data_IF_622899258195
#
_entry.id   IF_622899258195
#
_cell.length_a   1.000
_cell.length_b   1.000
_cell.length_c   1.000
_cell.angle_alpha   90.00
_cell.angle_beta   90.00
_cell.angle_gamma   90.00
#
_symmetry.space_group_name_H-M   'P 1'
#
loop_
_entity.id
_entity.type
_entity.pdbx_description
1 polymer ?
#
# COMPACT_ATOMS: atom_id res chain seq x y z
N UNK A 1 -12.85 8.59 2.81
CA UNK A 1 -11.61 8.34 2.42
C UNK A 1 -10.90 8.94 1.51
N UNK A 2 -12.22 8.97 0.05
CA UNK A 2 -12.02 9.27 -1.03
C UNK A 2 -12.76 10.51 -1.45
N UNK A 3 -12.38 11.72 -1.83
CA UNK A 3 -13.67 12.49 -1.75
C UNK A 3 -13.43 12.93 -3.50
N UNK A 4 -12.92 13.20 -4.53
CA UNK A 4 -13.06 13.37 -5.40
C UNK A 4 -13.37 12.72 -6.86
N UNK A 5 -13.46 11.13 -6.47
CA UNK A 5 -13.69 9.87 -7.57
C UNK A 5 -15.21 10.15 -8.10
N UNK A 6 -15.10 9.82 -9.34
CA UNK A 6 -16.37 9.85 -10.51
C UNK A 6 -16.57 8.66 -10.10
N UNK A 7 -17.72 8.48 -10.70
CA UNK A 7 -18.54 6.76 -10.74
C UNK A 7 -17.68 6.21 -12.16
N UNK A 8 -17.34 6.93 -13.08
CA UNK A 8 -17.06 6.51 -14.10
C UNK A 8 -15.03 5.67 -13.31
N UNK A 9 -14.67 6.41 -12.73
CA UNK A 9 -13.08 5.73 -11.61
C UNK A 9 -13.32 4.98 -10.88
N UNK A 10 -14.57 4.92 -10.26
CA UNK A 10 -14.98 3.76 -9.73
C UNK A 10 -15.09 2.50 -10.39
N UNK A 11 -15.57 2.85 -11.38
CA UNK A 11 -16.48 1.48 -12.09
C UNK A 11 -14.82 0.92 -12.81
N UNK A 12 -13.89 1.91 -12.99
CA UNK A 12 -12.61 1.67 -13.68
C UNK A 12 -11.66 1.00 -12.93
N UNK A 13 -11.44 1.36 -11.47
CA UNK A 13 -11.35 0.76 -10.84
C UNK A 13 -11.74 -1.16 -10.34
N UNK A 14 -13.14 -0.82 -10.30
CA UNK A 14 -13.88 -1.83 -9.85
C UNK A 14 -13.73 -3.09 -10.95
N UNK A 15 -13.11 -2.78 -12.58
CA UNK A 15 -13.04 -3.23 -13.48
C UNK A 15 -11.34 -4.09 -13.54
N UNK A 16 -10.19 -3.14 -12.71
CA UNK A 16 -8.91 -3.70 -12.48
C UNK A 16 -8.77 -4.32 -11.91
N UNK A 17 -9.50 -4.37 -10.77
CA UNK A 17 -9.70 -5.63 -9.21
C UNK A 17 -10.43 -7.50 -9.42
N UNK A 18 -11.54 -6.57 -10.59
CA UNK A 18 -12.42 -7.92 -11.14
C UNK A 18 -12.79 -7.82 -12.24
N UNK A 19 -12.99 -9.43 -13.03
CA UNK A 19 -13.12 -9.91 -13.83
C UNK A 19 -14.59 -10.38 -14.02
N UNK A 20 -15.51 -10.56 -14.89
CA UNK A 20 -16.85 -11.77 -14.68
C UNK A 20 -15.94 -12.97 -15.62
N UNK A 21 -16.73 -13.91 -14.76
CA UNK A 21 -16.71 -15.02 -14.90
C UNK A 21 -17.77 -15.86 -14.88
N UNK A 22 -18.77 -16.64 -15.90
CA UNK A 22 -20.32 -17.48 -15.54
C UNK A 22 -20.72 -16.31 -15.32
N UNK A 23 -21.22 -15.01 -15.77
CA UNK A 23 -21.78 -13.85 -15.92
C UNK A 23 -21.86 -13.43 -14.50
N UNK A 24 -20.40 -13.74 -13.23
CA UNK A 24 -20.56 -13.10 -11.91
C UNK A 24 -19.45 -12.63 -12.09
N UNK A 25 -19.06 -11.53 -10.90
CA UNK A 25 -17.48 -10.78 -10.89
C UNK A 25 -16.81 -11.75 -10.19
N UNK A 26 -15.85 -11.94 -10.12
CA UNK A 26 -14.47 -13.01 -10.05
C UNK A 26 -13.56 -12.40 -9.95
N UNK A 27 -12.56 -12.46 -8.66
CA UNK A 27 -11.30 -11.62 -8.54
C UNK A 27 -9.91 -11.85 -9.40
N UNK A 28 -9.56 -11.10 -10.24
CA UNK A 28 -8.49 -10.65 -11.41
C UNK A 28 -7.39 -10.81 -10.74
N UNK A 29 -7.52 -11.75 -10.29
CA UNK A 29 -5.63 -11.85 -9.65
C UNK A 29 -4.83 -13.44 -9.95
N UNK A 30 -4.02 -13.82 -9.70
CA UNK A 30 -3.80 -15.38 -9.96
C UNK A 30 -3.82 -16.07 -8.35
N UNK A 31 -4.55 -16.72 -8.07
CA UNK A 31 -5.34 -17.41 -6.69
C UNK A 31 -3.69 -17.88 -6.19
N UNK A 32 -3.15 -18.15 -7.06
CA UNK A 32 -1.55 -19.36 -6.13
C UNK A 32 -0.71 -18.00 -5.88
N UNK A 33 -1.04 -16.59 -6.20
CA UNK A 33 -0.37 -15.28 -5.33
C UNK A 33 -0.75 -15.59 -4.44
N UNK A 34 -2.12 -15.68 -3.69
CA UNK A 34 -2.72 -15.40 -2.33
C UNK A 34 -2.43 -16.64 -1.99
N UNK A 35 -2.56 -17.73 -2.35
CA UNK A 35 -2.11 -19.29 -1.86
C UNK A 35 -0.48 -19.16 -0.89
N UNK A 36 0.47 -18.63 -1.87
CA UNK A 36 1.94 -18.29 -1.59
C UNK A 36 1.84 -17.08 -0.24
N UNK A 37 1.42 -15.93 -0.02
CA UNK A 37 1.30 -15.33 0.73
C UNK A 37 0.28 -15.44 1.58
N UNK A 38 -0.63 -16.41 1.92
CA UNK A 38 -1.84 -16.85 2.64
C UNK A 38 -0.80 -17.18 4.11
N UNK A 39 -0.56 -17.88 4.20
CA UNK A 39 0.87 -18.31 5.44
C UNK A 39 1.49 -17.24 5.68
N UNK A 40 1.93 -16.10 5.50
CA UNK A 40 2.90 -15.34 6.28
C UNK A 40 1.91 -14.00 6.68
N UNK A 41 0.64 -13.41 6.02
CA UNK A 41 0.04 -12.63 6.38
C UNK A 41 -0.93 -13.14 7.11
N UNK A 42 -1.61 -14.96 7.76
CA UNK A 42 -1.91 -15.11 8.80
C UNK A 42 -1.03 -15.11 10.25
N UNK A 43 0.43 -15.29 9.77
CA UNK A 43 1.60 -15.24 11.01
C UNK A 43 1.70 -13.97 11.57
N UNK A 44 1.39 -12.96 10.67
CA UNK A 44 1.69 -11.67 11.14
C UNK A 44 0.52 -11.33 11.68
N UNK A 45 -1.18 -11.25 11.18
CA UNK A 45 -2.14 -11.27 11.86
C UNK A 45 -2.15 -11.59 13.46
N UNK A 46 -1.92 -13.02 13.83
CA UNK A 46 -2.00 -14.01 14.57
C UNK A 46 -0.59 -13.02 15.94
N UNK A 47 0.45 -12.73 15.08
CA UNK A 47 1.60 -12.55 15.79
C UNK A 47 1.05 -10.63 16.30
N UNK A 48 0.21 -10.02 15.99
CA UNK A 48 -0.49 -8.84 16.04
C UNK A 48 -1.39 -8.65 17.01
N UNK A 49 -2.21 -9.81 16.94
CA UNK A 49 -3.06 -10.33 18.18
C UNK A 49 -2.59 -11.33 19.13
N UNK A 50 -1.64 -12.01 19.31
CA UNK A 50 -1.08 -12.36 20.42
C UNK A 50 -0.56 -11.56 21.49
N UNK A 51 0.02 -10.25 20.51
CA UNK A 51 0.80 -9.15 21.35
C UNK A 51 -0.53 -8.45 21.81
N UNK A 52 -1.24 -8.15 21.40
CA UNK A 52 -2.60 -7.32 21.92
C UNK A 52 -3.12 -8.14 23.19
N UNK A 53 -3.42 -9.22 23.23
CA UNK A 53 -3.85 -10.26 24.48
C UNK A 53 -2.78 -10.29 25.44
N UNK A 54 -1.21 -10.47 24.94
CA UNK A 54 -0.42 -10.09 25.93
C UNK A 54 -0.34 -8.81 26.59
N UNK A 55 -1.42 -7.66 26.03
CA UNK A 55 -1.04 -6.54 26.45
C UNK A 55 0.22 -6.01 26.07
N UNK A 56 0.89 -6.00 25.04
CA UNK A 56 2.24 -5.97 24.80
C UNK A 56 1.97 -5.05 23.09
N UNK A 57 2.64 -4.00 23.09
CA UNK A 57 2.89 -3.47 21.77
C UNK A 57 2.85 -4.23 20.28
N UNK A 58 2.41 -4.38 19.25
CA UNK A 58 2.51 -5.08 18.27
C UNK A 58 3.66 -5.16 17.65
N UNK A 59 4.30 -6.26 17.09
CA UNK A 59 5.77 -6.43 16.54
C UNK A 59 6.36 -5.21 15.55
N UNK A 60 7.59 -4.96 15.77
CA UNK A 60 7.92 -3.75 14.74
C UNK A 60 7.88 -3.82 13.56
N UNK A 61 7.86 -3.06 12.58
CA UNK A 61 7.48 -3.36 11.00
C UNK A 61 8.96 -2.83 10.31
N UNK A 62 9.77 -1.87 11.68
CA UNK A 62 10.92 -0.87 11.18
C UNK A 62 12.33 -1.91 11.09
N UNK A 63 12.15 -3.09 11.34
CA UNK A 63 13.38 -3.80 10.79
C UNK A 63 13.03 -4.36 9.69
N UNK A 64 12.17 -4.56 8.90
CA UNK A 64 11.97 -4.82 7.60
C UNK A 64 11.83 -3.82 6.69
N UNK A 65 11.46 -2.72 7.26
CA UNK A 65 11.47 -1.24 6.62
C UNK A 65 13.14 -0.85 6.30
N UNK A 66 13.75 -0.86 7.28
CA UNK A 66 15.32 -0.59 7.09
C UNK A 66 15.81 -1.73 6.30
N UNK A 67 15.74 -2.68 6.24
CA UNK A 67 15.69 -3.69 4.97
C UNK A 67 15.91 -3.27 3.75
N UNK A 68 14.97 -2.42 3.59
CA UNK A 68 14.87 -1.56 2.30
C UNK A 68 15.90 -0.24 1.91
N UNK A 69 17.06 -0.10 2.93
CA UNK A 69 17.96 0.73 2.43
C UNK A 69 18.48 0.87 1.45
N UNK A 70 19.30 -0.55 1.09
CA UNK A 70 20.34 -0.67 -0.01
C UNK A 70 19.27 -0.51 -1.50
N UNK A 71 17.92 -0.47 -1.51
CA UNK A 71 17.20 -0.41 -2.91
C UNK A 71 16.05 1.34 -3.02
N UNK A 72 16.11 1.82 -4.18
CA UNK A 72 15.22 3.34 -4.30
C UNK A 72 13.99 2.55 -4.00
N UNK A 73 13.56 3.77 -3.37
CA UNK A 73 11.83 3.44 -2.93
C UNK A 73 11.35 4.74 -2.68
N UNK A 74 10.05 4.67 -3.19
CA UNK A 74 9.15 5.41 -2.84
C UNK A 74 7.52 5.11 -2.50
N UNK A 75 7.20 6.28 -1.46
CA UNK A 75 6.22 5.79 -0.56
C UNK A 75 5.01 7.15 -0.77
N UNK A 76 4.28 6.57 -1.29
CA UNK A 76 3.06 6.97 -1.78
C UNK A 76 1.97 7.08 -0.30
N UNK A 77 1.47 7.74 0.14
CA UNK A 77 0.41 7.94 1.01
C UNK A 77 -0.91 8.98 0.26
N UNK A 78 -2.44 8.40 0.47
CA UNK A 78 -3.63 9.15 0.55
C UNK A 78 -3.89 10.22 2.03
N UNK A 79 -3.45 11.93 1.85
CA UNK A 79 -4.33 12.46 2.75
C UNK A 79 -5.25 12.21 3.63
N UNK A 80 -5.61 11.66 3.26
CA UNK A 80 -7.25 11.27 4.34
C UNK A 80 -6.83 9.83 4.22
N UNK A 81 -5.61 8.77 4.63
CA UNK A 81 -5.20 7.49 4.93
C UNK A 81 -5.30 7.54 6.35
N UNK A 82 -6.73 6.32 6.97
CA UNK A 82 -6.69 6.10 8.35
C UNK A 82 -5.39 4.59 8.43
N UNK A 83 -4.88 4.55 7.63
CA UNK A 83 -3.75 3.34 7.86
C UNK A 83 -2.03 3.84 8.18
N UNK A 84 -1.72 4.78 7.49
CA UNK A 84 -0.32 4.97 6.81
C UNK A 84 -0.49 6.52 7.45
N UNK A 85 -0.45 7.01 8.60
CA UNK A 85 -0.50 7.96 8.93
C UNK A 85 0.77 9.59 8.46
N UNK A 86 0.56 10.60 8.56
CA UNK A 86 1.49 11.60 8.20
C UNK A 86 3.35 11.59 9.29
N UNK A 87 2.75 11.43 10.23
CA UNK A 87 3.71 11.29 11.46
C UNK A 87 4.77 9.71 11.31
N UNK A 88 4.03 8.66 10.73
CA UNK A 88 4.64 7.57 10.34
C UNK A 88 5.28 7.76 9.13
N UNK A 89 5.23 8.55 8.19
CA UNK A 89 5.23 8.69 6.85
C UNK A 89 6.87 9.63 7.16
N UNK A 90 6.79 10.43 7.83
CA UNK A 90 8.06 11.17 8.63
C UNK A 90 9.00 10.48 9.17
N UNK A 91 8.52 9.86 9.99
CA UNK A 91 9.32 8.58 10.65
C UNK A 91 9.86 7.96 9.60
N UNK A 92 9.57 7.13 8.78
CA UNK A 92 10.03 6.63 7.61
C UNK A 92 11.12 7.45 6.65
N UNK A 93 10.92 8.64 6.17
CA UNK A 93 11.66 9.65 5.52
C UNK A 93 13.19 9.96 6.50
N UNK A 94 12.80 9.90 7.98
CA UNK A 94 13.96 10.28 8.64
C UNK A 94 14.80 9.33 8.64
N UNK A 95 14.19 7.82 8.67
CA UNK A 95 14.92 6.72 8.79
C UNK A 95 15.56 6.30 7.44
N UNK A 96 15.26 6.25 6.37
CA UNK A 96 15.84 6.54 5.03
C UNK A 96 15.84 7.73 4.23
N UNK A 97 16.89 9.11 4.21
CA UNK A 97 17.43 10.09 3.75
C UNK A 97 16.77 10.04 2.56
N UNK A 98 16.67 8.94 1.66
CA UNK A 98 16.99 8.76 0.25
C UNK A 98 15.05 8.44 -0.73
N UNK A 99 14.53 7.89 0.40
CA UNK A 99 13.12 7.77 0.39
C UNK A 99 12.76 9.04 -0.34
N UNK A 100 12.15 8.38 -1.40
CA UNK A 100 10.87 9.52 -2.09
C UNK A 100 9.68 9.88 -1.26
N UNK A 101 9.30 10.41 -1.42
CA UNK A 101 7.50 10.56 -0.13
C UNK A 101 6.42 11.65 -1.54
N UNK A 102 5.46 11.03 -1.33
CA UNK A 102 4.30 11.12 -2.33
C UNK A 102 2.94 11.47 -1.72
N UNK A 103 2.42 12.67 -1.06
CA UNK A 103 0.73 12.34 -0.24
C UNK A 103 -0.05 13.44 -1.16
N UNK A 104 -0.81 12.29 -1.36
CA UNK A 104 -2.30 12.71 -2.56
C UNK A 104 -3.63 13.20 -2.00
N UNK A 105 -3.70 14.50 -2.27
CA UNK A 105 -4.79 15.03 -1.53
C UNK A 105 -6.51 13.84 -1.84
N UNK A 106 -7.46 14.08 -1.49
CA UNK A 106 -8.56 13.60 -1.84
C UNK A 106 -8.75 11.82 -1.84
N UNK A 107 -6.99 11.27 -1.55
CA UNK A 107 -7.01 10.01 -1.22
C UNK A 107 -7.30 8.97 -0.04
N UNK A 108 -7.36 8.27 0.07
CA UNK A 108 -7.63 7.24 1.18
C UNK A 108 -6.73 6.17 1.17
N UNK A 109 -6.69 4.90 2.24
CA UNK A 109 -5.65 3.55 1.95
C UNK A 109 -6.66 2.94 0.70
N UNK A 110 -5.95 2.56 -0.66
CA UNK A 110 -4.95 3.29 -0.88
C UNK A 110 -4.70 3.73 -2.09
N UNK A 111 -4.26 5.25 -2.59
CA UNK A 111 -4.36 5.58 -3.68
C UNK A 111 -4.24 4.89 -5.18
N UNK A 112 -4.86 4.98 -6.04
CA UNK A 112 -5.13 3.65 -7.00
C UNK A 112 -4.06 3.86 -7.91
N UNK A 113 -2.92 4.76 -7.26
CA UNK A 113 -1.72 4.82 -8.78
C UNK A 113 -2.32 5.42 -10.25
N UNK A 114 -3.51 6.01 -10.23
CA UNK A 114 -3.94 6.25 -11.53
C UNK A 114 -3.80 7.98 -11.64
N UNK A 115 -3.14 8.59 -10.65
CA UNK A 115 -2.96 10.26 -10.47
C UNK A 115 -2.00 10.38 -11.18
N UNK A 116 -1.92 11.27 -12.01
CA UNK A 116 -1.18 12.09 -12.59
C UNK A 116 0.51 12.47 -11.80
N UNK A 117 0.24 12.62 -10.98
CA UNK A 117 1.32 13.03 -9.46
C UNK A 117 1.77 11.68 -9.26
N UNK A 118 1.09 10.46 -9.27
CA UNK A 118 1.51 9.33 -8.72
C UNK A 118 2.43 8.36 -9.61
N UNK A 119 1.77 8.82 -10.95
CA UNK A 119 2.44 7.87 -12.20
C UNK A 119 3.70 8.70 -12.59
N UNK A 120 3.38 9.71 -12.56
CA UNK A 120 5.14 10.84 -12.42
C UNK A 120 5.83 10.31 -11.41
N UNK A 121 5.67 10.04 -10.06
CA UNK A 121 6.61 9.74 -9.39
C UNK A 121 7.07 8.07 -9.54
N UNK A 122 6.00 7.50 -9.60
CA UNK A 122 6.65 6.21 -10.16
C UNK A 122 7.47 5.59 -11.16
N UNK A 123 7.10 6.69 -12.41
CA UNK A 123 8.15 6.38 -13.66
C UNK A 123 9.49 7.17 -13.15
N UNK A 124 9.87 8.50 -12.45
CA UNK A 124 11.18 8.76 -11.34
C UNK A 124 11.42 7.81 -10.94
N UNK A 125 10.89 6.69 -9.74
CA UNK A 125 11.66 5.82 -9.42
C UNK A 125 12.37 4.49 -10.11
N UNK A 126 11.53 4.36 -10.93
CA UNK A 126 11.72 3.23 -11.79
C UNK A 126 13.42 3.78 -12.84
N UNK A 127 13.14 5.06 -13.34
CA UNK A 127 14.17 5.95 -13.86
C UNK A 127 15.80 5.57 -13.44
N UNK A 128 15.33 5.87 -11.74
CA UNK A 128 16.46 5.59 -10.87
C UNK A 128 17.17 4.31 -10.29
N UNK A 129 15.77 3.00 -10.62
CA UNK A 129 16.32 1.95 -10.11
C UNK A 129 16.57 1.05 -11.57
N UNK A 130 16.58 1.81 -12.65
CA UNK A 130 17.46 1.42 -14.24
C UNK A 130 18.69 1.33 -13.74
#
# INVERSE_FOLDING_TARGET
>A
EFTDLTDAQWDGFARQLFTERDGRPARDFDPALVAATAAAVAAGAAAVKAAAEAGQPAPSLWPLFDALKPVPALAIRGANSALLTAETLAAMAARKPDLAVLTLPNRGHAPFLDEPQALAAIDALLARAA
#
